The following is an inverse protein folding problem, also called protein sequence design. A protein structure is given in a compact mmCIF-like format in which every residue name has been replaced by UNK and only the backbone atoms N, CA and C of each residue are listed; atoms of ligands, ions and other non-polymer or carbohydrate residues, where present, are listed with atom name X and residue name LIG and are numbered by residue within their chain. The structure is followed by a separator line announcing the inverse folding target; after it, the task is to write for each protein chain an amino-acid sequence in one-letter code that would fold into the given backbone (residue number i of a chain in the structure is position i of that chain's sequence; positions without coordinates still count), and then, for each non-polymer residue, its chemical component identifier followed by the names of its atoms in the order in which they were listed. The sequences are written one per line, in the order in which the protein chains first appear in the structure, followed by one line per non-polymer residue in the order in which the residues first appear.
data_IF_389384101896
#
_entry.id   IF_389384101896
#
_cell.length_a   1.000
_cell.length_b   1.000
_cell.length_c   1.000
_cell.angle_alpha   90.00
_cell.angle_beta   90.00
_cell.angle_gamma   90.00
#
_symmetry.space_group_name_H-M   'P 1'
#
loop_
_entity.id
_entity.type
_entity.pdbx_description
1 polymer ?
#
# COMPACT_ATOMS: atom_id res chain seq x y z
N UNK A 1 33.18 -17.31 38.37
CA UNK A 1 31.68 -16.21 38.37
C UNK A 1 32.24 -15.19 38.82
N UNK A 2 32.03 -14.10 37.85
CA UNK A 2 31.87 -12.40 38.13
C UNK A 2 30.62 -12.23 38.43
N UNK A 3 30.47 -11.85 39.80
CA UNK A 3 28.94 -11.27 40.64
C UNK A 3 28.32 -10.17 39.73
N UNK A 4 28.81 -9.49 39.60
CA UNK A 4 28.76 -7.76 38.88
C UNK A 4 29.64 -7.36 38.08
N UNK A 5 29.13 -7.99 36.63
CA UNK A 5 30.34 -7.74 35.67
C UNK A 5 29.86 -6.30 34.74
N UNK A 6 30.16 -5.04 35.41
CA UNK A 6 30.50 -3.81 34.50
C UNK A 6 31.56 -3.51 34.14
N UNK A 7 31.44 -2.71 32.95
CA UNK A 7 32.14 -2.23 32.53
C UNK A 7 32.11 -0.75 32.54
N UNK A 8 32.98 0.00 33.33
CA UNK A 8 32.88 1.58 33.17
C UNK A 8 33.92 2.28 32.07
N UNK A 9 33.90 3.00 31.38
CA UNK A 9 34.17 3.93 30.91
C UNK A 9 34.16 5.41 31.21
N UNK A 10 35.22 6.02 31.78
CA UNK A 10 35.36 7.65 32.39
C UNK A 10 35.48 8.45 31.11
N UNK A 11 35.60 7.94 29.63
CA UNK A 11 35.83 8.64 28.37
C UNK A 11 35.65 8.58 27.47
N UNK A 12 35.78 8.64 26.62
CA UNK A 12 35.38 8.30 24.88
C UNK A 12 35.31 6.89 24.25
N UNK A 13 34.24 6.16 24.34
CA UNK A 13 34.53 4.74 23.57
C UNK A 13 33.70 4.74 22.18
N UNK A 14 34.56 3.71 21.31
CA UNK A 14 34.10 3.82 19.74
C UNK A 14 34.37 2.34 19.88
N UNK A 15 33.27 1.74 19.45
CA UNK A 15 33.03 0.43 18.76
C UNK A 15 32.84 0.54 17.29
N UNK A 16 33.81 -0.25 16.03
CA UNK A 16 33.95 0.26 15.10
C UNK A 16 33.91 -1.95 14.31
N UNK A 17 33.11 -2.00 13.76
CA UNK A 17 32.76 -3.73 13.52
C UNK A 17 32.79 -3.56 11.77
N UNK A 18 33.49 -3.94 11.00
CA UNK A 18 33.67 -3.68 9.85
C UNK A 18 32.74 -5.05 8.88
N UNK A 19 32.12 -5.97 9.20
CA UNK A 19 31.11 -6.55 8.87
C UNK A 19 29.70 -7.18 9.98
N UNK A 20 29.34 -8.02 10.42
CA UNK A 20 27.96 -8.17 11.08
C UNK A 20 27.87 -7.68 12.65
N UNK A 21 27.36 -7.53 13.17
CA UNK A 21 27.47 -7.18 14.70
C UNK A 21 25.65 -7.63 15.74
N UNK A 22 25.97 -8.90 15.73
CA UNK A 22 24.80 -9.22 16.56
C UNK A 22 24.88 -9.09 17.85
N UNK A 23 23.49 -8.10 18.50
CA UNK A 23 23.65 -8.16 20.24
C UNK A 23 21.76 -9.07 20.72
N UNK A 24 22.35 -10.16 21.50
CA UNK A 24 21.57 -10.79 21.80
C UNK A 24 21.05 -10.54 23.44
N UNK A 25 20.29 -10.38 24.06
CA UNK A 25 19.86 -9.78 25.42
C UNK A 25 18.58 -10.49 25.64
N UNK A 26 18.82 -11.54 26.63
CA UNK A 26 17.59 -12.26 27.36
C UNK A 26 16.73 -11.50 28.00
N UNK A 27 17.11 -10.34 28.73
CA UNK A 27 16.28 -9.32 29.21
C UNK A 27 16.12 -8.36 28.59
N UNK A 28 15.78 -6.77 29.65
CA UNK A 28 15.88 -5.65 29.06
C UNK A 28 17.02 -5.04 28.83
N UNK A 29 17.15 -4.13 27.26
CA UNK A 29 18.16 -3.38 26.48
C UNK A 29 17.47 -2.06 27.80
N UNK A 30 18.85 -1.20 28.06
CA UNK A 30 18.11 -0.03 28.31
C UNK A 30 19.49 0.92 27.83
N UNK A 31 18.86 2.15 26.87
CA UNK A 31 19.79 2.46 26.18
C UNK A 31 19.93 3.93 27.07
N UNK A 32 20.03 5.09 27.09
CA UNK A 32 20.20 6.41 27.57
C UNK A 32 21.44 7.93 27.18
N UNK A 33 21.09 8.37 27.10
CA UNK A 33 22.22 9.32 26.73
C UNK A 33 21.55 11.11 26.95
N UNK A 34 22.27 11.43 27.64
CA UNK A 34 22.23 13.18 28.12
C UNK A 34 21.97 13.93 27.00
N UNK A 35 22.49 13.77 25.89
CA UNK A 35 21.80 14.12 24.64
C UNK A 35 21.58 13.57 23.77
N UNK A 36 22.23 13.25 22.36
CA UNK A 36 21.39 12.39 21.83
C UNK A 36 22.07 11.33 21.26
N UNK A 37 20.68 10.23 21.22
CA UNK A 37 21.03 9.09 20.43
C UNK A 37 20.87 9.04 18.86
N UNK A 38 21.53 9.11 18.29
CA UNK A 38 21.31 8.95 16.69
C UNK A 38 22.01 7.56 16.14
N UNK A 39 20.68 6.96 15.70
CA UNK A 39 20.73 5.83 14.55
C UNK A 39 20.73 6.29 13.08
N UNK A 40 21.77 5.87 12.45
CA UNK A 40 21.96 6.03 11.33
C UNK A 40 21.95 4.43 10.60
N UNK A 41 21.08 3.97 9.14
CA UNK A 41 21.14 3.15 9.11
C UNK A 41 21.52 3.65 6.76
N UNK A 42 21.75 3.04 6.17
CA UNK A 42 22.45 3.30 4.60
C UNK A 42 20.92 2.40 4.10
N UNK A 43 20.53 1.31 4.90
CA UNK A 43 19.40 0.31 4.52
C UNK A 43 18.62 0.14 5.72
N UNK A 44 17.90 -0.95 5.57
CA UNK A 44 16.65 -0.70 7.04
C UNK A 44 16.59 -0.54 8.03
N UNK A 45 16.22 0.06 8.91
CA UNK A 45 15.65 -0.62 10.51
C UNK A 45 14.13 -1.18 10.88
N UNK A 46 14.82 -2.30 11.21
CA UNK A 46 13.34 -2.75 11.78
C UNK A 46 13.07 -2.57 13.07
N UNK A 47 12.31 -2.47 13.44
CA UNK A 47 11.96 -1.82 15.23
C UNK A 47 10.70 -2.65 15.48
N UNK A 48 10.39 -3.83 15.97
CA UNK A 48 9.47 -4.48 16.45
C UNK A 48 9.19 -5.02 17.71
N UNK A 49 8.04 -4.74 18.23
CA UNK A 49 7.64 -5.13 19.26
C UNK A 49 5.93 -4.87 19.80
N UNK A 50 5.84 -5.45 20.72
CA UNK A 50 4.25 -5.19 21.28
C UNK A 50 3.56 -4.06 21.07
N UNK A 51 4.53 -2.92 21.76
CA UNK A 51 4.13 -1.57 21.96
C UNK A 51 5.95 -0.94 21.51
N UNK A 52 5.51 0.33 20.39
CA UNK A 52 6.44 1.03 20.42
C UNK A 52 5.71 2.56 21.05
N UNK A 53 6.73 2.92 22.00
CA UNK A 53 6.54 4.14 22.56
C UNK A 53 7.61 5.14 21.65
N UNK A 54 6.88 6.29 21.05
CA UNK A 54 7.64 7.51 20.90
C UNK A 54 7.91 8.76 21.98
N UNK A 55 8.83 9.45 22.09
CA UNK A 55 8.29 10.50 23.14
C UNK A 55 7.34 10.36 24.61
N UNK A 56 7.28 9.23 25.34
CA UNK A 56 6.61 9.05 26.11
C UNK A 56 6.81 9.54 27.82
N UNK A 57 6.42 10.15 27.52
CA UNK A 57 7.25 11.52 29.67
C UNK A 57 7.57 12.57 29.46
N UNK A 58 7.64 13.37 27.74
CA UNK A 58 7.71 14.69 27.66
C UNK A 58 6.42 15.41 27.88
N UNK A 59 6.38 16.55 29.09
CA UNK A 59 5.35 17.67 29.43
C UNK A 59 5.65 18.57 28.21
N UNK A 60 4.81 18.20 27.05
CA UNK A 60 4.16 18.96 25.83
C UNK A 60 5.63 18.78 25.28
N UNK A 61 5.24 18.78 23.45
CA UNK A 61 6.14 19.36 22.44
C UNK A 61 6.28 20.87 22.79
N UNK A 62 7.35 21.65 22.30
CA UNK A 62 7.38 22.91 22.36
C UNK A 62 6.03 22.97 20.96
N UNK A 63 5.72 24.17 21.39
CA UNK A 63 4.12 24.76 20.62
C UNK A 63 4.86 24.62 19.56
N UNK A 64 4.21 23.97 18.76
CA UNK A 64 4.51 24.32 16.85
C UNK A 64 4.13 25.61 16.88
N UNK A 65 5.09 26.46 16.41
CA UNK A 65 5.23 28.00 15.89
C UNK A 65 4.88 27.71 15.09
N UNK A 66 3.04 28.25 14.20
CA UNK A 66 3.04 28.32 13.30
C UNK A 66 3.58 29.48 12.27
N UNK A 67 3.77 29.13 11.25
CA UNK A 67 4.63 29.98 10.08
C UNK A 67 3.25 30.81 9.53
N UNK A 68 1.85 30.50 9.85
CA UNK A 68 0.79 30.86 8.77
C UNK A 68 -0.28 31.00 10.42
N UNK A 69 -1.23 31.83 10.13
CA UNK A 69 -2.51 31.97 10.92
C UNK A 69 -3.27 30.68 11.03
N UNK A 70 -3.33 30.65 12.26
CA UNK A 70 -4.17 29.08 12.76
C UNK A 70 -5.39 29.10 12.12
N UNK A 71 -6.54 28.22 11.26
CA UNK A 71 -7.48 28.27 11.38
C UNK A 71 -8.13 27.14 12.27
N UNK A 72 -9.73 27.64 12.67
CA UNK A 72 -10.14 26.78 13.83
C UNK A 72 -10.72 25.93 13.12
N UNK A 73 -10.70 24.56 13.65
CA UNK A 73 -11.48 23.31 13.64
C UNK A 73 -12.31 23.11 15.05
N UNK A 74 -13.40 22.92 14.72
CA UNK A 74 -14.27 22.49 15.59
C UNK A 74 -13.98 21.15 16.48
N UNK A 75 -13.66 20.70 17.50
CA UNK A 75 -13.60 19.80 18.51
C UNK A 75 -14.69 18.53 18.41
N UNK A 76 -14.26 17.37 17.72
CA UNK A 76 -14.22 16.31 17.70
C UNK A 76 -13.80 15.66 18.55
N UNK A 77 -14.52 15.76 19.90
CA UNK A 77 -14.71 14.88 21.50
C UNK A 77 -15.91 14.18 21.07
N UNK A 78 -15.94 12.66 20.50
CA UNK A 78 -16.95 12.05 20.24
C UNK A 78 -16.60 10.67 21.30
N UNK A 79 -17.89 11.05 22.32
CA UNK A 79 -18.54 10.34 23.40
C UNK A 79 -18.71 9.09 23.00
N UNK A 80 -17.87 7.93 23.37
CA UNK A 80 -18.34 6.44 22.78
C UNK A 80 -19.47 6.33 23.52
N UNK A 81 -20.84 6.18 22.73
CA UNK A 81 -22.25 5.51 23.28
C UNK A 81 -22.20 3.96 22.64
N UNK A 82 -22.11 2.87 24.01
CA UNK A 82 -22.45 1.68 23.61
C UNK A 82 -22.99 0.96 22.64
N UNK A 83 -22.78 0.25 21.63
CA UNK A 83 -23.32 -0.59 21.05
C UNK A 83 -23.72 0.13 19.01
N UNK A 84 -22.38 0.64 18.33
CA UNK A 84 -22.55 1.10 17.07
C UNK A 84 -22.88 -0.12 16.20
N UNK A 85 -24.87 -0.03 15.86
CA UNK A 85 -25.11 -1.13 14.68
C UNK A 85 -24.54 -0.33 13.47
N UNK A 86 -23.72 -1.50 12.69
CA UNK A 86 -22.37 -1.32 11.54
C UNK A 86 -23.77 -0.62 10.40
N UNK A 87 -23.67 0.39 9.93
CA UNK A 87 -24.62 1.31 9.12
C UNK A 87 -23.67 0.49 7.41
N UNK A 88 -24.96 0.62 6.51
CA UNK A 88 -24.14 0.05 5.44
C UNK A 88 -23.20 0.90 4.91
N UNK A 89 -22.04 0.69 4.69
CA UNK A 89 -20.94 1.59 4.28
C UNK A 89 -21.12 1.65 3.08
N UNK A 90 -21.32 3.15 2.66
CA UNK A 90 -21.85 3.54 1.22
C UNK A 90 -20.44 3.64 0.48
N UNK A 91 -19.93 2.92 -0.70
CA UNK A 91 -19.22 2.54 -1.29
C UNK A 91 -18.94 2.90 -2.91
N UNK A 92 -19.23 4.18 -2.86
CA UNK A 92 -19.34 4.76 -4.11
C UNK A 92 -18.26 4.74 -5.19
N UNK A 93 -18.40 4.03 -6.66
CA UNK A 93 -17.29 4.62 -6.95
C UNK A 93 -17.10 5.83 -8.11
N UNK A 94 -15.76 6.38 -8.20
CA UNK A 94 -15.63 7.54 -8.32
C UNK A 94 -15.70 8.00 -9.71
N UNK A 95 -16.10 8.82 -10.41
CA UNK A 95 -15.65 8.67 -11.95
C UNK A 95 -15.15 10.50 -12.01
N UNK A 96 -13.94 10.33 -11.97
CA UNK A 96 -13.19 11.96 -11.90
C UNK A 96 -13.42 12.47 -13.10
N UNK A 97 -13.92 13.59 -13.62
CA UNK A 97 -13.69 13.66 -15.17
C UNK A 97 -12.82 15.51 -14.81
N UNK A 98 -12.35 15.81 -15.73
CA UNK A 98 -11.96 17.01 -15.86
C UNK A 98 -12.38 17.94 -17.13
N UNK A 99 -13.23 18.39 -17.09
CA UNK A 99 -14.38 19.23 -17.99
C UNK A 99 -15.40 18.52 -18.69
N UNK A 100 -15.47 18.57 -20.08
CA UNK A 100 -16.28 17.53 -21.07
C UNK A 100 -15.59 16.00 -21.57
N UNK A 101 -14.83 16.03 -20.69
CA UNK A 101 -13.76 14.76 -21.33
C UNK A 101 -14.45 13.88 -20.46
N UNK A 102 -13.97 12.36 -21.08
CA UNK A 102 -14.72 11.19 -20.53
C UNK A 102 -13.30 10.78 -19.52
N UNK A 103 -13.51 10.24 -18.36
CA UNK A 103 -13.00 10.21 -17.22
C UNK A 103 -11.27 9.21 -18.33
N UNK A 104 -11.30 8.14 -19.35
CA UNK A 104 -10.26 7.26 -19.66
C UNK A 104 -9.33 8.68 -20.19
N UNK A 105 -9.81 9.39 -21.09
CA UNK A 105 -9.16 10.63 -21.43
C UNK A 105 -8.55 11.79 -20.83
N UNK A 106 -8.75 11.80 -19.67
CA UNK A 106 -8.10 12.69 -18.76
C UNK A 106 -6.78 12.17 -18.46
N UNK A 107 -5.83 13.04 -18.83
CA UNK A 107 -4.46 13.13 -18.51
C UNK A 107 -3.90 13.15 -17.57
N UNK A 108 -3.72 11.75 -16.60
CA UNK A 108 -3.38 11.87 -14.90
C UNK A 108 -1.68 11.93 -15.31
N UNK A 109 -1.26 12.85 -14.07
CA UNK A 109 0.24 13.28 -14.03
C UNK A 109 0.90 11.63 -13.39
N UNK A 110 1.81 10.98 -14.30
CA UNK A 110 2.68 10.25 -13.44
C UNK A 110 3.42 10.94 -12.92
N UNK A 111 3.24 10.91 -11.32
CA UNK A 111 4.39 11.23 -10.31
C UNK A 111 5.07 10.27 -9.79
N UNK A 112 6.28 10.48 -9.11
CA UNK A 112 7.43 10.11 -8.88
C UNK A 112 7.12 10.21 -6.82
N UNK A 113 7.26 8.95 -6.55
CA UNK A 113 7.38 9.25 -5.18
C UNK A 113 8.41 9.83 -4.80
N UNK A 114 8.83 10.61 -3.31
CA UNK A 114 9.35 11.56 -2.91
C UNK A 114 10.96 10.65 -2.62
N UNK A 115 10.64 9.75 -2.23
CA UNK A 115 11.98 8.44 -1.92
C UNK A 115 12.24 8.25 -3.25
N UNK A 116 11.81 8.53 -4.08
CA UNK A 116 12.04 7.69 -5.62
C UNK A 116 13.63 7.58 -5.88
N UNK A 117 14.32 6.62 -5.89
CA UNK A 117 15.58 6.20 -6.32
C UNK A 117 16.25 5.69 -4.43
N UNK A 118 15.34 5.78 -3.71
CA UNK A 118 15.79 5.12 -2.16
C UNK A 118 14.85 3.91 -2.00
N UNK A 119 13.93 3.81 -2.16
CA UNK A 119 13.02 2.47 -2.44
C UNK A 119 13.61 1.58 -3.29
N UNK A 120 13.77 0.76 -3.32
CA UNK A 120 13.97 -0.43 -4.66
C UNK A 120 12.81 -0.12 -5.44
N UNK A 121 12.80 -0.63 -6.52
CA UNK A 121 12.19 -0.86 -8.23
C UNK A 121 11.63 -2.26 -8.21
N UNK A 122 10.73 -2.26 -7.53
CA UNK A 122 9.97 -4.04 -7.22
C UNK A 122 8.91 -4.68 -7.76
N UNK A 123 8.32 -5.48 -8.08
CA UNK A 123 6.99 -6.00 -8.59
C UNK A 123 6.09 -5.84 -7.62
N UNK A 124 5.31 -4.63 -8.37
CA UNK A 124 3.91 -3.87 -7.75
C UNK A 124 2.97 -5.17 -6.91
N UNK A 125 3.05 -6.15 -7.52
CA UNK A 125 2.75 -7.46 -6.86
C UNK A 125 2.83 -8.02 -5.54
N UNK A 126 4.26 -8.05 -5.20
CA UNK A 126 4.93 -8.37 -4.29
C UNK A 126 4.59 -7.33 -2.80
N UNK A 127 4.68 -6.31 -3.04
CA UNK A 127 4.21 -5.28 -1.75
C UNK A 127 2.83 -5.29 -1.47
N UNK A 128 1.76 -5.66 -2.65
CA UNK A 128 0.15 -5.71 -2.71
C UNK A 128 0.08 -6.59 -1.85
N UNK A 129 0.86 -8.11 -2.33
CA UNK A 129 0.25 -9.33 -1.71
C UNK A 129 1.35 -9.82 0.30
N UNK A 130 2.22 -8.54 0.53
CA UNK A 130 2.61 -8.49 1.44
C UNK A 130 1.42 -7.97 1.98
N UNK A 131 0.90 -6.58 1.84
CA UNK A 131 -0.19 -6.00 2.30
C UNK A 131 -1.68 -7.04 2.43
N UNK A 132 -1.96 -7.69 1.91
CA UNK A 132 -2.97 -8.46 1.84
C UNK A 132 -2.51 -9.48 2.75
N UNK A 133 -1.47 -10.18 3.01
CA UNK A 133 -1.39 -11.11 4.50
C UNK A 133 -1.29 -10.31 5.35
N UNK A 134 -0.47 -9.50 6.03
CA UNK A 134 -0.86 -8.57 7.26
C UNK A 134 -2.02 -8.16 7.37
N UNK A 135 -3.51 -8.75 6.34
CA UNK A 135 -4.62 -8.48 6.64
C UNK A 135 -5.35 -7.14 7.65
N UNK A 136 -6.57 -7.41 7.97
CA UNK A 136 -6.98 -5.71 8.53
C UNK A 136 -7.26 -4.90 7.69
N UNK A 137 -7.69 -5.27 6.25
CA UNK A 137 -8.41 -4.43 5.04
C UNK A 137 -10.19 -4.53 5.04
N UNK A 138 -10.55 -4.92 5.94
CA UNK A 138 -11.99 -5.29 5.79
C UNK A 138 -12.49 -3.65 5.93
N UNK A 139 -13.29 -3.14 5.12
CA UNK A 139 -13.81 -2.08 5.45
C UNK A 139 -15.22 -1.74 6.74
N UNK A 140 -14.74 -0.44 7.44
CA UNK A 140 -15.71 -0.94 8.61
C UNK A 140 -16.33 0.54 8.45
N UNK A 141 -16.22 1.42 7.40
CA UNK A 141 -16.52 3.18 7.60
C UNK A 141 -15.53 3.66 8.27
N UNK A 142 -14.16 3.28 8.75
CA UNK A 142 -13.50 4.16 9.46
C UNK A 142 -12.21 3.73 9.58
N UNK A 143 -12.24 2.59 8.60
CA UNK A 143 -10.80 1.54 8.52
C UNK A 143 -9.33 2.92 8.52
N UNK A 144 -8.23 2.57 9.58
CA UNK A 144 -6.91 3.39 9.54
C UNK A 144 -6.17 2.66 8.51
N UNK A 145 -6.02 1.94 8.29
CA UNK A 145 -5.30 1.47 6.83
C UNK A 145 -5.74 2.08 6.00
N UNK A 146 -7.34 1.98 5.49
CA UNK A 146 -7.54 2.24 4.22
C UNK A 146 -7.80 3.64 4.07
N UNK A 147 -7.93 4.86 5.24
CA UNK A 147 -7.57 6.24 5.33
C UNK A 147 -6.35 6.74 5.20
N UNK A 148 -5.17 5.95 5.30
CA UNK A 148 -3.81 6.51 5.23
C UNK A 148 -3.21 5.76 3.70
N UNK A 149 -3.93 5.25 2.89
CA UNK A 149 -3.82 4.98 1.40
C UNK A 149 -4.30 6.62 0.70
N UNK A 150 -5.23 6.83 1.21
CA UNK A 150 -6.00 8.10 0.57
C UNK A 150 -5.37 9.32 1.07
N UNK A 151 -4.75 9.11 2.29
CA UNK A 151 -3.57 10.07 2.87
C UNK A 151 -2.31 10.37 1.88
N UNK A 152 -1.98 8.99 1.88
CA UNK A 152 -0.50 8.60 1.10
C UNK A 152 -0.39 9.31 -0.39
N UNK A 153 -1.36 8.96 -0.78
CA UNK A 153 -1.13 9.66 -2.30
C UNK A 153 -2.22 10.56 -2.65
N UNK A 154 -2.44 11.60 -1.34
CA UNK A 154 -2.56 13.11 -1.39
C UNK A 154 -4.04 13.52 -1.47
N UNK A 155 -4.73 12.84 -1.24
CA UNK A 155 -6.42 12.79 -0.35
C UNK A 155 -6.94 12.93 1.10
N UNK A 156 -7.60 13.88 1.50
CA UNK A 156 -8.22 14.12 3.17
C UNK A 156 -8.68 12.46 3.16
N UNK A 157 -8.11 11.53 3.96
CA UNK A 157 -8.76 9.96 4.27
C UNK A 157 -9.91 10.16 4.91
N UNK A 158 -10.00 11.02 5.88
CA UNK A 158 -10.84 11.23 6.80
C UNK A 158 -12.36 11.28 6.12
N UNK A 159 -12.02 12.28 4.95
CA UNK A 159 -13.05 12.14 4.06
C UNK A 159 -13.84 11.61 3.33
N UNK A 160 -13.15 10.83 2.64
CA UNK A 160 -13.06 9.94 1.53
C UNK A 160 -13.06 8.26 1.93
N UNK A 161 -12.18 7.82 2.69
CA UNK A 161 -12.31 6.82 3.21
C UNK A 161 -13.54 5.44 3.50
N UNK A 162 -14.61 6.34 4.20
CA UNK A 162 -15.67 5.93 4.55
C UNK A 162 -16.56 5.33 3.96
N UNK A 163 -17.05 5.94 2.50
CA UNK A 163 -18.06 6.12 1.55
C UNK A 163 -17.90 6.06 0.12
N UNK A 164 -16.16 5.97 -0.27
CA UNK A 164 -15.52 5.96 -1.44
C UNK A 164 -14.73 4.50 -1.93
N UNK A 165 -15.14 3.82 -2.89
CA UNK A 165 -14.29 3.11 -3.63
C UNK A 165 -12.71 3.02 -3.73
N UNK A 166 -12.05 2.17 -2.78
CA UNK A 166 -10.73 2.80 -2.47
C UNK A 166 -9.61 1.69 -3.59
N UNK A 167 -10.23 0.89 -5.04
CA UNK A 167 -9.40 0.19 -5.00
C UNK A 167 -8.48 0.87 -5.98
N UNK A 168 -8.47 1.94 -6.99
CA UNK A 168 -7.65 2.64 -7.58
C UNK A 168 -6.73 3.47 -6.50
N UNK A 169 -7.37 3.70 -5.41
CA UNK A 169 -6.55 4.33 -4.50
C UNK A 169 -4.93 3.15 -3.63
N UNK A 170 -5.65 1.97 -3.74
CA UNK A 170 -4.71 1.15 -3.02
C UNK A 170 -3.87 0.58 -4.41
N UNK A 171 -4.24 1.05 -5.35
CA UNK A 171 -3.18 0.39 -6.80
C UNK A 171 -1.94 1.62 -6.78
N UNK A 172 -2.50 3.10 -6.71
CA UNK A 172 -1.81 4.14 -6.63
C UNK A 172 -0.65 3.97 -5.27
N UNK A 173 -1.06 3.85 -3.74
CA UNK A 173 -0.71 3.64 -3.28
C UNK A 173 0.51 2.62 -3.02
N UNK A 174 0.50 1.35 -3.56
CA UNK A 174 1.11 0.51 -3.94
C UNK A 174 2.21 0.55 -5.11
N UNK A 175 1.93 1.08 -6.15
CA UNK A 175 2.83 1.82 -7.25
C UNK A 175 3.55 2.24 -6.41
N UNK A 176 3.48 3.72 -5.40
CA UNK A 176 4.35 4.52 -4.98
C UNK A 176 5.48 3.97 -3.85
N UNK A 177 4.71 2.37 -3.10
CA UNK A 177 6.03 2.02 -2.34
C UNK A 177 6.75 0.72 -3.26
N UNK A 178 6.50 0.62 -4.34
CA UNK A 178 7.03 -0.18 -5.00
C UNK A 178 8.39 0.49 -5.90
N UNK A 179 8.47 1.56 -5.65
CA UNK A 179 9.52 1.89 -6.84
C UNK A 179 9.16 2.78 -8.00
N UNK A 180 7.85 2.54 -8.29
CA UNK A 180 7.02 2.60 -9.60
C UNK A 180 6.83 4.56 -9.29
N UNK A 181 6.62 4.73 -10.68
CA UNK A 181 5.46 5.95 -10.99
C UNK A 181 4.10 5.66 -10.47
N UNK A 182 2.90 6.70 -10.00
CA UNK A 182 2.16 6.42 -9.61
C UNK A 182 1.22 7.70 -9.64
N UNK A 183 -0.40 7.43 -9.99
CA UNK A 183 -1.22 8.88 -10.26
C UNK A 183 -2.18 8.84 -8.84
N UNK A 184 -2.54 10.31 -8.63
CA UNK A 184 -3.11 10.37 -7.54
C UNK A 184 -4.81 10.69 -8.15
N UNK A 185 -5.18 9.12 -7.82
CA UNK A 185 -6.52 9.32 -8.72
C UNK A 185 -7.31 8.05 -7.75
N UNK A 186 -8.81 8.33 -7.55
CA UNK A 186 -9.55 7.36 -7.20
C UNK A 186 -10.54 6.64 -8.22
N UNK A 187 -10.16 6.89 -9.33
CA UNK A 187 -10.69 6.18 -10.49
C UNK A 187 -10.19 5.53 -11.21
N UNK A 188 -10.34 4.31 -11.54
CA UNK A 188 -9.95 3.03 -12.01
C UNK A 188 -9.85 3.17 -13.20
N UNK A 189 -10.80 4.00 -13.67
CA UNK A 189 -10.53 4.12 -15.06
C UNK A 189 -9.00 5.01 -16.11
N UNK A 190 -8.49 5.73 -14.48
CA UNK A 190 -7.75 6.66 -14.77
C UNK A 190 -6.19 5.47 -14.96
N UNK A 191 -6.10 4.48 -14.42
CA UNK A 191 -5.18 3.58 -15.03
C UNK A 191 -5.47 3.01 -16.80
N UNK A 192 -6.03 3.60 -17.54
CA UNK A 192 -6.63 3.08 -18.33
C UNK A 192 -5.31 3.56 -19.35
N UNK A 193 -4.41 4.61 -19.55
CA UNK A 193 -3.19 5.10 -19.92
C UNK A 193 -1.61 5.20 -19.23
N UNK A 194 -2.29 5.00 -18.45
CA UNK A 194 -0.99 4.13 -16.99
C UNK A 194 0.36 3.75 -17.69
N UNK A 195 1.46 4.02 -17.36
CA UNK A 195 2.99 3.29 -17.69
C UNK A 195 2.80 2.35 -19.24
N UNK A 196 3.30 1.39 -19.64
CA UNK A 196 3.43 0.36 -20.61
C UNK A 196 2.02 -0.17 -21.30
N UNK A 197 1.45 -0.32 -22.51
CA UNK A 197 0.63 -1.46 -22.55
C UNK A 197 1.00 -2.34 -22.95
N UNK A 198 0.18 -3.28 -22.19
CA UNK A 198 0.68 -4.76 -22.13
C UNK A 198 -0.62 -5.48 -23.38
N UNK A 199 -0.02 -6.63 -23.70
CA UNK A 199 -0.80 -7.73 -25.15
C UNK A 199 -1.51 -8.08 -23.82
N UNK A 200 -2.64 -9.02 -24.16
CA UNK A 200 -3.18 -9.80 -23.55
C UNK A 200 -2.92 -11.01 -23.40
N UNK A 201 -2.12 -11.64 -24.04
CA UNK A 201 -0.84 -12.95 -24.12
C UNK A 201 0.22 -12.68 -23.54
N UNK A 202 0.73 -11.12 -23.60
CA UNK A 202 1.82 -11.54 -22.49
C UNK A 202 2.11 -10.51 -21.06
N UNK A 203 0.69 -11.38 -20.67
CA UNK A 203 0.24 -10.70 -19.04
C UNK A 203 1.09 -11.47 -18.06
N UNK A 204 1.40 -10.85 -17.03
CA UNK A 204 2.62 -10.81 -16.06
C UNK A 204 1.64 -10.78 -14.95
N UNK A 205 2.04 -11.64 -13.91
CA UNK A 205 2.34 -10.64 -12.32
C UNK A 205 2.39 -9.78 -11.69
N UNK A 206 1.47 -8.56 -11.73
CA UNK A 206 1.76 -7.50 -11.03
C UNK A 206 1.12 -6.55 -12.40
N UNK A 207 1.10 -6.86 -13.22
CA UNK A 207 0.52 -6.00 -14.19
C UNK A 207 -1.05 -5.20 -13.76
N UNK A 208 -1.32 -4.21 -14.06
CA UNK A 208 -1.95 -3.73 -13.77
C UNK A 208 -3.59 -4.05 -14.77
N UNK A 209 -4.54 -4.38 -14.15
CA UNK A 209 -5.54 -5.10 -15.11
C UNK A 209 -6.82 -3.77 -14.26
N UNK A 210 -6.98 -3.35 -15.35
CA UNK A 210 -8.72 -2.11 -15.72
C UNK A 210 -9.76 -2.42 -16.30
N UNK A 211 -10.94 -3.22 -15.53
CA UNK A 211 -12.08 -3.53 -15.91
C UNK A 211 -12.94 -1.85 -15.95
N UNK A 212 -13.69 -1.93 -16.96
CA UNK A 212 -14.85 -1.77 -17.31
C UNK A 212 -16.11 -1.80 -16.59
N UNK A 213 -16.89 -1.25 -16.13
CA UNK A 213 -19.05 -2.13 -15.79
C UNK A 213 -19.73 -0.79 -16.24
N UNK A 214 -20.86 -1.34 -16.55
CA UNK A 214 -21.99 -0.85 -17.31
C UNK A 214 -21.83 -0.72 -18.93
N UNK A 215 -20.82 0.02 -19.43
CA UNK A 215 -19.88 0.11 -20.61
C UNK A 215 -18.66 0.70 -20.55
N UNK A 216 -18.42 0.60 -21.75
CA UNK A 216 -17.31 1.40 -21.81
C UNK A 216 -16.80 2.73 -22.00
N UNK A 217 -17.89 2.94 -21.71
CA UNK A 217 -18.34 5.05 -21.52
C UNK A 217 -18.93 5.19 -20.44
N UNK A 218 -19.22 4.53 -19.57
CA UNK A 218 -19.54 4.15 -18.02
C UNK A 218 -18.69 5.44 -17.39
N UNK A 219 -17.27 4.97 -17.18
CA UNK A 219 -16.30 5.83 -16.40
C UNK A 219 -16.81 4.84 -15.18
N UNK A 220 -17.00 3.89 -15.24
CA UNK A 220 -16.99 2.91 -14.15
C UNK A 220 -16.16 1.58 -14.17
N UNK A 221 -16.08 1.05 -13.25
CA UNK A 221 -15.42 -0.38 -13.55
C UNK A 221 -14.10 -0.36 -11.92
N UNK A 222 -13.43 -1.52 -12.50
CA UNK A 222 -12.56 -2.19 -11.21
C UNK A 222 -10.87 -1.79 -11.93
N UNK A 223 -10.32 -1.62 -11.03
CA UNK A 223 -8.90 -2.23 -11.05
C UNK A 223 -8.00 -2.78 -9.71
N UNK A 224 -6.82 -3.72 -10.30
CA UNK A 224 -6.38 -4.28 -9.63
C UNK A 224 -4.97 -5.07 -10.06
N UNK A 225 -3.93 -5.49 -9.23
CA UNK A 225 -2.57 -6.44 -10.06
C UNK A 225 -3.11 -7.92 -10.31
N UNK A 226 -2.85 -8.50 -11.65
CA UNK A 226 -2.82 -9.91 -12.39
C UNK A 226 -1.67 -10.71 -11.39
N UNK A 227 -2.64 -11.51 -10.66
CA UNK A 227 -1.99 -12.45 -10.21
C UNK A 227 -0.58 -13.57 -11.27
N UNK A 228 -1.10 -13.47 -12.34
CA UNK A 228 -0.04 -14.50 -12.85
C UNK A 228 -1.15 -15.53 -13.83
N UNK A 229 -2.02 -15.92 -12.56
CA UNK A 229 -3.84 -16.78 -12.92
C UNK A 229 -4.33 -16.39 -13.91
N UNK A 230 -4.28 -16.38 -14.89
CA UNK A 230 -5.11 -16.08 -16.42
C UNK A 230 -5.49 -16.89 -17.57
N UNK A 231 -6.63 -17.31 -18.10
CA UNK A 231 -6.88 -18.19 -18.70
C UNK A 231 -7.36 -16.91 -20.22
N UNK A 232 -7.88 -18.23 -20.90
CA UNK A 232 -8.78 -17.37 -22.23
C UNK A 232 -9.98 -16.38 -21.89
N UNK A 233 -10.65 -17.20 -20.60
CA UNK A 233 -11.74 -16.09 -20.22
C UNK A 233 -11.78 -15.84 -18.96
N UNK A 234 -11.01 -16.27 -18.11
CA UNK A 234 -10.86 -16.18 -16.79
C UNK A 234 -9.74 -14.67 -16.67
N UNK A 235 -9.37 -14.14 -15.36
CA UNK A 235 -8.24 -13.59 -14.84
C UNK A 235 -8.26 -13.37 -13.53
N UNK A 236 -7.20 -13.79 -12.51
CA UNK A 236 -7.22 -13.68 -11.46
C UNK A 236 -6.47 -12.43 -10.73
N UNK A 237 -6.97 -11.31 -10.04
CA UNK A 237 -6.41 -10.33 -9.69
C UNK A 237 -6.65 -9.94 -8.40
N UNK A 238 -5.43 -9.55 -7.79
CA UNK A 238 -5.25 -9.16 -6.24
C UNK A 238 -5.70 -7.64 -6.28
N UNK A 239 -6.59 -7.23 -5.41
CA UNK A 239 -7.43 -5.67 -5.51
C UNK A 239 -7.98 -5.46 -4.58
N UNK A 240 -7.81 -4.14 -3.83
CA UNK A 240 -8.47 -3.40 -3.30
C UNK A 240 -10.29 -3.58 -3.42
N UNK A 241 -10.54 -2.89 -2.32
CA UNK A 241 -12.46 -2.65 -2.36
C UNK A 241 -12.65 -4.29 -2.85
N UNK A 242 -12.67 -5.26 -2.97
CA UNK A 242 -13.30 -6.82 -3.70
C UNK A 242 -14.24 -7.21 -2.58
N UNK A 243 -15.36 -7.18 -2.72
CA UNK A 243 -16.42 -7.42 -1.51
C UNK A 243 -15.95 -6.57 -0.35
N UNK A 244 -15.77 -5.14 -0.43
CA UNK A 244 -15.32 -4.53 0.99
C UNK A 244 -13.83 -4.98 1.62
N UNK A 245 -12.80 -5.71 0.80
CA UNK A 245 -11.71 -6.13 1.82
C UNK A 245 -10.38 -6.07 0.08
N UNK A 246 -9.04 -6.31 1.13
CA UNK A 246 -8.23 -6.59 0.32
C UNK A 246 -7.92 -8.02 0.33
N UNK A 247 -8.27 -8.77 -1.20
CA UNK A 247 -8.06 -10.44 -1.52
C UNK A 247 -7.87 -10.31 -2.82
N UNK A 248 -7.69 -11.61 -3.41
CA UNK A 248 -7.78 -12.19 -4.58
C UNK A 248 -9.32 -12.66 -5.21
N UNK A 249 -9.73 -12.50 -6.29
CA UNK A 249 -11.08 -12.71 -7.31
C UNK A 249 -10.20 -12.74 -8.22
N UNK A 250 -10.97 -13.85 -9.17
CA UNK A 250 -11.65 -14.29 -10.19
C UNK A 250 -12.47 -13.57 -10.99
N UNK A 251 -12.10 -12.91 -12.49
CA UNK A 251 -13.01 -12.05 -12.65
C UNK A 251 -12.83 -12.23 -14.21
N UNK A 252 -14.47 -12.41 -15.17
CA UNK A 252 -14.55 -12.82 -15.90
C UNK A 252 -13.74 -11.17 -17.35
N UNK A 253 -12.88 -12.11 -17.67
CA UNK A 253 -12.09 -11.09 -19.04
C UNK A 253 -13.11 -10.27 -19.92
N UNK A 254 -14.62 -10.87 -20.62
CA UNK A 254 -15.49 -10.48 -20.62
C UNK A 254 -17.19 -10.71 -20.32
N UNK A 255 -18.00 -10.10 -19.93
CA UNK A 255 -19.29 -10.42 -19.66
C UNK A 255 -20.34 -9.97 -20.20
N UNK A 256 -20.15 -9.87 -21.62
CA UNK A 256 -21.51 -8.90 -22.55
C UNK A 256 -20.75 -7.60 -22.65
N UNK A 257 -21.49 -6.90 -22.96
CA UNK A 257 -21.28 -5.30 -23.21
C UNK A 257 -21.15 -4.75 -21.55
N UNK A 258 -21.77 -5.35 -20.08
CA UNK A 258 -21.68 -4.49 -19.24
C UNK A 258 -20.55 -4.92 -18.60
N UNK A 259 -19.56 -5.94 -18.56
CA UNK A 259 -18.27 -5.82 -18.29
C UNK A 259 -17.27 -6.61 -18.88
N UNK A 260 -15.62 -6.13 -18.80
CA UNK A 260 -14.80 -7.11 -19.04
C UNK A 260 -13.51 -5.99 -18.94
N UNK A 261 -12.10 -6.41 -19.29
CA UNK A 261 -11.01 -5.89 -19.32
C UNK A 261 -11.27 -4.92 -20.67
N UNK A 262 -10.60 -3.51 -19.97
CA UNK A 262 -10.15 -2.20 -20.26
C UNK A 262 -8.81 -2.71 -21.52
N UNK A 263 -8.05 -2.56 -20.53
CA UNK A 263 -6.72 -2.41 -20.53
C UNK A 263 -5.89 -3.41 -19.98
N UNK A 264 -4.56 -3.86 -20.12
CA UNK A 264 -3.39 -4.17 -19.13
C UNK A 264 -2.29 -3.37 -18.99
N UNK A 265 -2.41 -2.85 -18.24
CA UNK A 265 -0.99 -1.93 -17.89
C UNK A 265 0.12 -2.20 -17.28
N UNK A 266 1.53 -2.31 -17.99
CA UNK A 266 2.82 -2.45 -17.05
C UNK A 266 2.86 -1.31 -15.80
N UNK A 267 3.77 -1.44 -14.92
CA UNK A 267 4.08 -0.22 -14.29
C UNK A 267 5.55 0.17 -14.98
N UNK A 268 6.07 1.44 -14.31
CA UNK A 268 7.16 1.62 -14.64
C UNK A 268 8.07 2.65 -13.43
N UNK A 269 9.45 2.21 -13.83
CA UNK A 269 10.48 2.85 -12.32
C UNK A 269 9.91 3.93 -12.56
N UNK A 270 9.87 4.65 -10.99
CA UNK A 270 9.86 5.99 -10.90
C UNK A 270 11.02 6.62 -10.96
N UNK A 271 12.63 6.22 -11.54
CA UNK A 271 13.66 7.18 -11.70
C UNK A 271 13.70 7.63 -13.45
N UNK A 272 13.10 6.99 -14.28
CA UNK A 272 13.13 6.99 -15.45
C UNK A 272 11.82 7.05 -16.17
N UNK A 273 10.97 6.70 -15.45
CA UNK A 273 9.59 6.50 -16.17
C UNK A 273 9.67 5.82 -17.42
N UNK A 274 10.23 5.09 -17.34
CA UNK A 274 10.46 3.90 -18.81
C UNK A 274 11.02 2.40 -18.31
N UNK A 275 11.54 2.41 -17.37
CA UNK A 275 12.30 0.45 -16.93
C UNK A 275 10.82 0.07 -16.58
N UNK A 276 10.38 -1.12 -17.26
CA UNK A 276 9.57 -1.59 -16.91
C UNK A 276 9.57 -2.32 -15.42
N UNK A 277 8.37 -2.08 -14.56
CA UNK A 277 8.38 -3.25 -13.65
C UNK A 277 9.04 -4.78 -13.33
N UNK A 278 9.72 -5.31 -12.68
CA UNK A 278 10.48 -6.58 -12.80
C UNK A 278 9.60 -7.61 -12.54
N UNK A 279 9.98 -8.85 -13.54
CA UNK A 279 9.14 -9.96 -13.15
C UNK A 279 8.88 -10.19 -11.45
N UNK A 280 7.75 -10.80 -11.02
CA UNK A 280 7.97 -11.17 -10.05
C UNK A 280 8.45 -12.59 -9.15
N UNK A 281 9.17 -12.25 -8.50
CA UNK A 281 9.78 -13.35 -7.37
C UNK A 281 9.16 -14.29 -6.78
N UNK A 282 7.82 -13.70 -5.97
CA UNK A 282 6.87 -14.72 -5.59
C UNK A 282 6.14 -15.53 -6.46
N UNK A 283 6.73 -17.01 -6.01
CA UNK A 283 5.70 -17.87 -6.35
C UNK A 283 4.59 -18.85 -6.00
N UNK A 284 3.16 -18.10 -6.55
CA UNK A 284 2.10 -18.57 -6.44
C UNK A 284 2.25 -19.94 -5.33
N UNK A 285 1.86 -19.61 -4.31
CA UNK A 285 2.15 -20.70 -3.31
C UNK A 285 0.64 -21.86 -3.57
N UNK A 286 1.50 -23.10 -4.58
CA UNK A 286 0.34 -23.40 -4.97
C UNK A 286 -0.36 -24.29 -4.40
N UNK A 287 -1.30 -24.52 -4.52
CA UNK A 287 -2.77 -25.35 -4.34
C UNK A 287 -1.78 -26.74 -4.20
N UNK A 288 -1.94 -27.37 -2.93
CA UNK A 288 -1.52 -28.63 -2.64
C UNK A 288 -2.29 -29.49 -3.12
N UNK A 289 -2.21 -30.07 -4.58
CA UNK A 289 -2.13 -31.44 -5.36
C UNK A 289 -1.70 -32.20 -4.34
N UNK A 290 -2.08 -32.90 -3.00
CA UNK A 290 -1.75 -33.61 -2.32
C UNK A 290 -2.13 -34.89 -2.83
N UNK A 291 -1.41 -36.09 -3.81
CA UNK A 291 -1.35 -37.18 -4.41
C UNK A 291 -1.78 -38.27 -3.19
N UNK A 292 -2.90 -38.69 -2.57
CA UNK A 292 -2.79 -40.21 -1.71
C UNK A 292 -2.37 -40.87 -2.18
N UNK A 293 -0.84 -41.00 -1.42
CA UNK A 293 -0.58 -42.59 -1.38
C UNK A 293 -1.32 -42.97 -0.47
N UNK A 294 -1.98 -44.29 -0.87
CA UNK A 294 -2.29 -45.20 -0.20
C UNK A 294 -1.45 -46.40 0.40
N UNK A 295 -0.82 -46.59 1.69
CA UNK A 295 0.10 -47.46 2.30
C UNK A 295 -0.52 -48.98 2.35
N UNK A 296 -0.42 -50.08 1.93
CA UNK A 296 -0.52 -51.53 2.18
C UNK A 296 -0.33 -51.29 3.50
#
# INVERSE_FOLDING_TARGET
QHKNGFRTVTGNDKLHVTKDLDIIVDGNINLSARKNINITALGNIDARGTRIDLNNGSPSLPDAQYVDSPVTFEENVVKVLPEETIEEVQNSEQVEKSGEDAPQDVKYEEQSPSVCGEVDHVNPYEIAQEHMNAGGWKETGSNPKIKALWDEIGYNGSTYADETAWCAVLVGAILKRSGNKYIKTASSQAYANYGVAVKDDDVQQGDIVVFFRKSRSSGLGHVGFATGNSTASTIEVLGGNQSNNLNIKTFDRVRGSKWGIRTIRRATSCVDGKTEAPASTSTLAGLSSGIGGAVT
#
